data_IF_997990158965
#
_entry.id   IF_997990158965
#
_cell.length_a   1.000
_cell.length_b   1.000
_cell.length_c   1.000
_cell.angle_alpha   90.00
_cell.angle_beta   90.00
_cell.angle_gamma   90.00
#
_symmetry.space_group_name_H-M   'P 1'
#
loop_
_entity.id
_entity.type
_entity.pdbx_description
1 polymer ?
#
# COMPACT_ATOMS: atom_id res chain seq x y z
N UNK A 1 2.84 17.21 5.26
CA UNK A 1 1.95 16.77 4.99
C UNK A 1 2.07 15.28 5.37
N UNK A 2 1.66 13.97 5.29
CA UNK A 2 1.94 12.36 5.11
C UNK A 2 0.70 11.66 5.36
N UNK A 3 0.81 10.74 4.87
CA UNK A 3 -0.76 9.53 5.10
C UNK A 3 -0.06 9.34 6.64
N UNK A 4 -0.81 9.34 7.31
CA UNK A 4 -0.66 8.49 8.83
C UNK A 4 -1.39 7.45 8.83
N UNK A 5 -2.37 7.22 8.99
CA UNK A 5 -3.38 5.66 9.29
C UNK A 5 -4.00 5.95 7.66
N UNK A 6 -4.20 4.32 7.42
CA UNK A 6 -5.09 3.00 6.34
C UNK A 6 -5.72 2.32 7.96
N UNK A 7 -7.18 2.84 7.83
CA UNK A 7 -8.10 2.36 8.81
C UNK A 7 -8.59 1.34 7.88
N UNK A 8 -8.44 -0.13 8.54
CA UNK A 8 -9.20 -1.35 7.78
C UNK A 8 -9.94 -1.49 9.34
N UNK A 9 -11.20 -2.23 8.72
CA UNK A 9 -12.43 -3.42 9.31
C UNK A 9 -11.76 -4.64 8.90
N UNK A 10 -11.77 -5.59 10.19
CA UNK A 10 -11.69 -6.59 10.06
C UNK A 10 -12.76 -7.40 10.97
N UNK A 11 -12.51 -8.85 10.69
CA UNK A 11 -13.47 -9.82 11.26
C UNK A 11 -12.63 -10.30 13.25
N UNK A 12 -12.03 -10.21 12.52
CA UNK A 12 -10.75 -10.88 13.79
C UNK A 12 -9.65 -10.12 14.02
N UNK A 13 -9.30 -9.13 14.95
CA UNK A 13 -8.34 -8.79 15.39
C UNK A 13 -7.16 -9.29 16.17
N UNK A 14 -7.65 -10.65 16.79
CA UNK A 14 -6.68 -11.10 17.87
C UNK A 14 -5.39 -12.00 17.01
N UNK A 15 -6.08 -11.80 16.00
CA UNK A 15 -4.43 -13.01 14.59
C UNK A 15 -3.57 -11.99 13.88
N UNK A 16 -3.80 -10.45 14.06
CA UNK A 16 -3.22 -9.19 13.36
C UNK A 16 -1.77 -9.10 14.07
N UNK A 17 -1.63 -8.61 15.26
CA UNK A 17 -1.04 -8.04 15.54
C UNK A 17 0.12 -9.24 15.92
N UNK A 18 0.15 -10.65 15.99
CA UNK A 18 1.48 -11.23 16.32
C UNK A 18 1.65 -11.82 14.24
N UNK A 19 0.60 -11.68 14.00
CA UNK A 19 1.00 -12.10 12.22
C UNK A 19 2.10 -11.08 11.77
N UNK A 20 1.91 -9.39 11.98
CA UNK A 20 2.59 -8.20 11.30
C UNK A 20 3.60 -8.44 12.13
N UNK A 21 3.88 -8.27 13.38
CA UNK A 21 4.92 -8.16 14.26
C UNK A 21 6.00 -9.39 13.93
N UNK A 22 5.32 -10.95 14.11
CA UNK A 22 6.41 -11.75 14.25
C UNK A 22 6.91 -12.39 12.65
N UNK A 23 6.08 -11.99 11.54
CA UNK A 23 6.59 -12.35 10.16
C UNK A 23 7.24 -11.16 9.11
N UNK A 24 6.58 -9.69 9.54
CA UNK A 24 6.80 -8.43 8.80
C UNK A 24 8.19 -7.80 10.09
N UNK A 25 8.07 -7.99 11.29
CA UNK A 25 8.91 -7.72 12.11
C UNK A 25 8.07 -5.61 12.74
N UNK A 26 7.34 -5.80 12.11
CA UNK A 26 6.06 -5.01 12.53
C UNK A 26 6.13 -4.39 14.18
N UNK A 27 5.86 -2.81 14.28
CA UNK A 27 5.95 -2.68 15.84
C UNK A 27 4.15 -2.40 16.13
N UNK A 28 3.95 -1.94 17.46
CA UNK A 28 2.64 -1.80 18.11
C UNK A 28 2.90 -0.73 18.36
N UNK A 29 1.55 1.03 17.81
CA UNK A 29 1.81 1.99 18.30
C UNK A 29 0.67 2.11 19.42
N UNK A 30 0.79 3.53 20.06
CA UNK A 30 -0.45 3.49 21.58
C UNK A 30 -1.61 4.05 20.14
N UNK A 31 -2.62 3.67 19.98
CA UNK A 31 -4.08 4.36 19.67
C UNK A 31 -5.35 3.89 21.18
N UNK A 32 -6.26 5.19 21.01
CA UNK A 32 -7.58 5.20 21.93
C UNK A 32 -8.24 3.23 22.12
N UNK A 33 -8.26 3.19 20.13
CA UNK A 33 -9.48 2.22 20.21
C UNK A 33 -8.55 1.56 19.06
N UNK A 34 -8.75 0.52 18.77
CA UNK A 34 -7.94 -0.78 18.21
C UNK A 34 -6.97 -1.18 18.00
N UNK A 35 -6.05 -1.33 16.74
CA UNK A 35 -4.47 -2.14 16.87
C UNK A 35 -4.19 -1.25 15.91
N UNK A 36 -2.54 -0.62 16.13
CA UNK A 36 -1.90 0.19 15.55
C UNK A 36 -0.75 -0.10 15.03
N UNK A 37 -0.41 -0.56 14.16
CA UNK A 37 1.08 -1.54 13.97
C UNK A 37 1.78 -0.80 12.35
N UNK A 38 3.09 -0.68 12.43
CA UNK A 38 3.80 -0.43 11.18
C UNK A 38 5.07 -0.57 11.71
N UNK A 39 6.28 0.07 10.98
CA UNK A 39 7.92 0.47 10.50
C UNK A 39 8.11 1.61 11.89
N UNK A 40 7.50 3.14 11.52
CA UNK A 40 7.89 3.95 11.80
C UNK A 40 6.65 5.43 11.77
N UNK A 41 6.73 5.39 12.34
CA UNK A 41 5.25 6.65 12.72
C UNK A 41 5.90 7.68 11.39
N UNK A 42 6.65 8.00 10.95
CA UNK A 42 7.03 8.54 9.97
C UNK A 42 6.50 8.37 8.32
N UNK A 43 6.15 7.09 8.24
CA UNK A 43 5.34 6.08 6.91
C UNK A 43 3.52 6.45 7.25
N UNK A 44 2.84 6.03 6.83
CA UNK A 44 1.48 5.25 6.93
C UNK A 44 1.39 4.17 7.63
N UNK A 45 0.84 4.04 9.28
CA UNK A 45 0.70 3.02 9.94
C UNK A 45 -0.55 2.30 9.29
N UNK A 46 -0.98 0.93 9.69
CA UNK A 46 -1.97 0.40 9.82
C UNK A 46 -2.77 0.31 11.09
N UNK A 47 -3.91 0.77 10.71
CA UNK A 47 -5.06 1.11 12.24
C UNK A 47 -6.26 -0.21 11.81
N UNK A 48 -6.86 -1.04 12.42
CA UNK A 48 -7.58 -2.25 12.22
C UNK A 48 -8.76 -2.11 14.15
N UNK A 49 -9.37 -2.05 13.12
CA UNK A 49 -11.00 -2.13 14.03
C UNK A 49 -12.16 -3.39 13.72
N UNK A 50 -12.32 -3.95 15.14
CA UNK A 50 -12.97 -4.86 14.51
C UNK A 50 -14.36 -4.93 14.69
N UNK A 51 -15.06 -5.63 13.65
CA UNK A 51 -16.29 -5.32 13.28
C UNK A 51 -16.70 -5.58 11.85
N UNK A 52 -16.42 -6.57 11.20
CA UNK A 52 -16.48 -7.43 10.22
C UNK A 52 -17.31 -8.16 10.48
N UNK A 53 -18.05 -8.57 9.62
CA UNK A 53 -18.67 -9.99 9.88
C UNK A 53 -18.08 -11.35 9.09
N UNK A 54 -17.31 -11.02 8.70
CA UNK A 54 -16.70 -11.91 7.81
C UNK A 54 -15.31 -11.53 6.92
N UNK A 55 -14.55 -12.25 6.77
CA UNK A 55 -13.01 -11.52 6.37
C UNK A 55 -13.07 -11.17 4.77
N UNK A 56 -12.22 -10.06 4.58
CA UNK A 56 -12.35 -9.29 3.40
C UNK A 56 -12.07 -10.60 2.27
N UNK A 57 -13.15 -10.02 1.62
CA UNK A 57 -13.46 -10.44 -0.01
C UNK A 57 -13.49 -9.37 -0.95
N UNK A 58 -12.30 -9.17 -1.21
CA UNK A 58 -11.54 -8.11 -2.14
C UNK A 58 -12.22 -8.31 -3.56
N UNK A 59 -13.25 -8.14 -3.93
CA UNK A 59 -13.50 -8.22 -5.72
C UNK A 59 -12.69 -7.32 -6.41
N UNK A 60 -12.68 -7.45 -7.82
CA UNK A 60 -11.91 -6.83 -8.84
C UNK A 60 -12.77 -4.80 -8.72
N UNK A 61 -13.70 -5.17 -8.61
CA UNK A 61 -14.50 -3.45 -8.51
C UNK A 61 -14.56 -2.90 -7.33
N UNK A 62 -13.72 -3.36 -6.20
CA UNK A 62 -13.86 -3.04 -4.81
C UNK A 62 -12.70 -1.73 -4.96
N UNK A 63 -13.17 -1.07 -3.83
CA UNK A 63 -12.07 0.67 -3.68
C UNK A 63 -10.80 0.31 -3.33
N UNK A 64 -10.84 -0.59 -2.20
CA UNK A 64 -9.13 -1.59 -1.20
C UNK A 64 -8.92 -2.16 -2.10
N UNK A 65 -7.58 -1.80 -2.59
CA UNK A 65 -7.16 -3.19 -3.40
C UNK A 65 -5.89 -3.97 -2.09
N UNK A 66 -5.12 -3.21 -2.23
CA UNK A 66 -3.80 -3.68 -1.36
C UNK A 66 -3.21 -2.45 -0.13
N UNK A 67 -2.26 -2.71 0.73
CA UNK A 67 -1.35 -2.59 0.83
C UNK A 67 0.58 -2.74 0.24
N UNK A 68 0.99 -1.79 0.28
CA UNK A 68 2.77 -2.27 -0.59
C UNK A 68 3.60 -2.21 0.65
N UNK A 69 4.33 -3.39 0.66
CA UNK A 69 5.81 -2.88 1.50
C UNK A 69 6.96 -3.38 0.73
N UNK A 70 7.93 -2.02 0.32
CA UNK A 70 8.97 -2.37 0.16
C UNK A 70 9.94 -2.71 0.76
N UNK A 71 10.68 -3.42 0.47
CA UNK A 71 12.19 -4.81 0.60
C UNK A 71 13.32 -4.09 0.27
N UNK A 72 14.09 -4.94 1.07
CA UNK A 72 15.55 -4.93 -0.02
C UNK A 72 15.92 -5.60 -0.52
N UNK A 73 15.64 -7.32 -0.04
CA UNK A 73 15.95 -8.64 -0.71
C UNK A 73 13.85 -9.68 -0.45
N UNK A 74 13.65 -9.31 -1.73
CA UNK A 74 12.47 -10.11 -2.08
C UNK A 74 12.69 -11.64 -2.02
N UNK A 75 13.80 -12.00 -2.03
CA UNK A 75 13.59 -13.56 -2.22
C UNK A 75 14.54 -13.94 -0.63
N UNK A 76 15.06 -12.93 -0.30
CA UNK A 76 15.29 -13.64 1.39
C UNK A 76 14.19 -13.53 2.26
N UNK A 77 13.00 -12.59 1.84
CA UNK A 77 11.81 -12.31 2.76
C UNK A 77 11.23 -13.20 2.39
N UNK A 78 10.75 -13.89 1.33
CA UNK A 78 10.17 -14.67 0.19
C UNK A 78 10.15 -16.44 1.05
N UNK A 79 11.40 -16.44 1.06
CA UNK A 79 11.96 -17.73 1.77
C UNK A 79 12.05 -17.78 3.43
N UNK A 80 11.90 -17.00 4.16
CA UNK A 80 11.51 -16.73 5.24
C UNK A 80 9.84 -16.85 6.00
N UNK A 81 9.33 -15.93 5.09
CA UNK A 81 8.18 -16.41 5.03
C UNK A 81 7.63 -17.64 4.99
N UNK A 82 7.72 -18.56 3.94
CA UNK A 82 7.70 -19.65 3.54
C UNK A 82 7.92 -20.80 4.43
N UNK A 83 9.00 -20.30 4.97
CA UNK A 83 9.35 -21.36 6.73
C UNK A 83 8.58 -20.93 7.54
N UNK A 84 8.10 -20.19 7.23
CA UNK A 84 6.74 -19.65 8.62
C UNK A 84 5.80 -20.30 8.29
N UNK A 85 5.29 -21.01 7.15
CA UNK A 85 4.22 -21.79 6.66
C UNK A 85 2.98 -20.46 6.11
N UNK A 86 3.38 -19.01 5.78
CA UNK A 86 2.54 -18.75 4.53
C UNK A 86 2.99 -18.49 3.10
N UNK A 87 1.56 -18.73 2.84
CA UNK A 87 1.35 -18.90 1.32
C UNK A 87 1.84 -17.86 0.83
N UNK A 88 2.76 -17.65 0.19
CA UNK A 88 3.61 -16.36 -0.35
C UNK A 88 3.59 -16.90 -2.09
N UNK A 89 2.71 -16.23 -3.06
CA UNK A 89 2.89 -16.05 -4.28
C UNK A 89 4.29 -16.36 -4.70
N UNK A 90 4.58 -16.75 -6.12
CA UNK A 90 6.32 -16.67 -6.51
C UNK A 90 6.46 -15.60 -6.64
N UNK A 91 7.65 -14.61 -6.59
CA UNK A 91 8.17 -13.18 -7.21
C UNK A 91 8.51 -13.52 -8.07
N UNK A 92 8.39 -12.46 -9.04
CA UNK A 92 8.47 -12.38 -10.58
C UNK A 92 8.87 -10.35 -10.63
N UNK A 93 9.67 -10.61 -11.84
CA UNK A 93 9.36 -8.91 -12.69
C UNK A 93 8.33 -8.93 -13.15
N UNK A 94 7.47 -7.94 -12.51
CA UNK A 94 6.19 -7.42 -13.44
C UNK A 94 6.33 -6.24 -14.26
N UNK A 95 7.00 -6.37 -15.47
CA UNK A 95 6.86 -5.71 -16.70
C UNK A 95 8.51 -4.86 -15.94
N UNK A 96 7.98 -3.67 -16.36
CA UNK A 96 9.08 -2.24 -16.12
C UNK A 96 8.61 -2.03 -15.02
N UNK A 97 7.97 -2.52 -13.86
CA UNK A 97 6.91 -1.87 -12.45
C UNK A 97 7.82 -2.21 -11.60
N UNK A 98 8.09 -3.51 -11.10
CA UNK A 98 8.36 -4.23 -9.97
C UNK A 98 8.70 -5.76 -10.22
N UNK A 99 10.04 -6.12 -9.63
CA UNK A 99 9.89 -7.27 -8.77
C UNK A 99 9.35 -7.67 -7.84
N UNK A 100 7.94 -8.12 -7.36
CA UNK A 100 7.11 -7.89 -6.51
C UNK A 100 6.27 -9.71 -6.13
N UNK A 101 5.78 -10.07 -5.74
CA UNK A 101 5.03 -11.30 -5.16
C UNK A 101 3.83 -10.75 -3.93
N UNK A 102 2.98 -11.35 -3.88
CA UNK A 102 1.23 -11.55 -2.76
C UNK A 102 1.22 -12.30 -2.11
N UNK A 103 0.55 -11.61 -0.50
CA UNK A 103 -0.17 -12.84 -0.02
C UNK A 103 -1.25 -12.34 0.77
N UNK A 104 -2.03 -12.35 1.94
CA UNK A 104 -2.93 -12.12 2.66
C UNK A 104 -2.72 -12.10 3.69
N UNK A 105 -2.94 -11.58 4.54
CA UNK A 105 -3.01 -11.43 5.98
C UNK A 105 -3.99 -12.47 6.43
N UNK A 106 -4.05 -12.63 7.63
CA UNK A 106 -5.30 -13.14 8.29
C UNK A 106 -6.79 -13.24 8.04
N UNK A 107 -6.98 -11.71 7.84
CA UNK A 107 -8.19 -11.42 7.49
C UNK A 107 -8.88 -11.34 5.94
N UNK A 108 -7.76 -11.33 5.05
CA UNK A 108 -7.55 -11.98 3.85
C UNK A 108 -7.45 -10.39 3.04
N UNK A 109 -7.06 -9.47 3.81
CA UNK A 109 -6.40 -8.11 2.80
C UNK A 109 -5.59 -8.87 2.55
N UNK A 110 -4.93 -8.16 0.95
CA UNK A 110 -3.86 -7.93 0.25
C UNK A 110 -2.42 -7.41 0.95
N UNK A 111 -1.38 -7.71 0.60
CA UNK A 111 -0.67 -7.46 0.92
C UNK A 111 0.53 -7.64 -0.27
N UNK A 112 1.32 -6.80 -1.04
CA UNK A 112 2.12 -6.77 -2.11
C UNK A 112 3.52 -6.91 -1.30
N UNK A 113 4.42 -7.74 -1.64
CA UNK A 113 5.53 -7.12 -1.40
C UNK A 113 6.35 -6.70 -2.47
N UNK A 114 7.24 -5.70 -2.55
CA UNK A 114 8.09 -5.24 -4.03
C UNK A 114 9.38 -4.64 -3.45
N UNK A 115 10.20 -5.29 -4.16
CA UNK A 115 11.62 -4.84 -4.05
C UNK A 115 11.70 -3.86 -4.31
N UNK A 116 12.89 -3.35 -3.66
CA UNK A 116 13.47 -1.16 -3.75
C UNK A 116 13.95 -1.27 -5.05
N UNK A 117 14.95 -2.60 -5.82
CA UNK A 117 15.44 -2.69 -7.31
C UNK A 117 14.37 -3.57 -7.92
N UNK A 118 14.66 -3.93 -8.66
CA UNK A 118 14.12 -4.50 -10.30
C UNK A 118 14.36 -5.83 -10.10
N UNK A 119 14.32 -7.23 -10.38
CA UNK A 119 15.09 -9.01 -10.40
C UNK A 119 16.40 -8.13 -10.70
N UNK A 120 17.32 -8.86 -9.60
CA UNK A 120 18.49 -9.11 -9.96
C UNK A 120 19.33 -7.68 -9.38
N UNK A 121 18.88 -6.72 -9.21
CA UNK A 121 19.08 -5.07 -8.21
C UNK A 121 18.58 -5.19 -6.67
N UNK A 122 18.84 -6.67 -5.75
CA UNK A 122 18.64 -6.24 -4.50
C UNK A 122 19.87 -5.62 -4.00
N UNK A 123 19.27 -5.31 -2.89
CA UNK A 123 20.39 -4.69 -1.74
C UNK A 123 20.46 -5.61 -0.80
N UNK A 124 21.28 -5.58 -0.50
CA UNK A 124 22.07 -6.97 0.75
C UNK A 124 21.62 -6.18 2.02
N UNK A 125 20.85 -7.51 2.60
CA UNK A 125 20.30 -7.14 4.09
C UNK A 125 21.78 -6.02 4.93
N UNK A 126 21.44 -4.87 5.83
CA UNK A 126 21.83 -4.62 6.97
C UNK A 126 23.03 -5.50 7.82
N UNK A 127 23.90 -5.40 7.94
CA UNK A 127 24.46 -6.40 9.30
C UNK A 127 24.00 -6.26 10.33
N UNK A 128 23.46 -7.83 11.19
CA UNK A 128 23.14 -7.44 11.80
C UNK A 128 21.47 -7.37 11.54
N UNK A 129 21.05 -7.52 10.68
CA UNK A 129 19.69 -7.30 10.37
C UNK A 129 18.61 -8.02 11.24
N UNK A 130 18.13 -8.04 12.37
CA UNK A 130 17.03 -8.26 13.30
C UNK A 130 15.92 -9.12 12.30
N UNK A 131 15.49 -9.00 11.52
CA UNK A 131 14.35 -9.34 10.44
C UNK A 131 14.62 -9.43 9.36
N UNK A 132 14.51 -10.64 8.48
CA UNK A 132 14.91 -10.38 7.08
C UNK A 132 13.64 -9.76 5.96
N UNK A 133 12.58 -9.44 6.68
CA UNK A 133 11.85 -8.31 5.99
C UNK A 133 11.46 -7.42 6.70
N UNK A 134 11.65 -7.22 7.70
CA UNK A 134 12.10 -5.54 8.74
C UNK A 134 13.31 -4.77 7.97
N UNK A 135 14.37 -4.64 7.64
CA UNK A 135 15.52 -4.37 7.14
C UNK A 135 14.91 -3.33 6.58
N UNK A 136 15.24 -2.04 6.76
CA UNK A 136 14.35 -1.20 6.22
C UNK A 136 13.54 -1.30 5.12
N UNK A 137 12.51 -1.84 5.78
CA UNK A 137 11.23 -2.15 5.15
C UNK A 137 10.21 -0.52 5.22
N UNK A 138 9.66 -0.68 4.50
CA UNK A 138 8.78 0.93 3.79
C UNK A 138 7.15 0.40 4.09
N UNK A 139 6.32 0.62 4.92
CA UNK A 139 4.93 0.76 4.17
C UNK A 139 4.97 1.78 3.11
N UNK A 140 5.19 1.37 1.79
CA UNK A 140 5.38 2.54 0.58
C UNK A 140 3.99 2.42 0.13
N UNK A 141 3.08 2.07 0.32
CA UNK A 141 2.30 2.46 -0.39
C UNK A 141 0.64 2.05 0.20
N UNK A 142 -0.59 2.61 -0.02
CA UNK A 142 -1.77 2.16 0.33
C UNK A 142 -2.70 2.71 -1.09
N UNK A 143 -3.05 1.12 -1.92
CA UNK A 143 -3.99 1.36 -3.35
C UNK A 143 -5.22 0.96 -3.08
N UNK A 144 -5.85 2.25 -3.42
CA UNK A 144 -7.25 2.54 -4.18
C UNK A 144 -8.03 2.17 -5.21
N UNK A 145 -8.94 1.69 -6.16
CA UNK A 145 -8.75 1.61 -7.64
C UNK A 145 -9.98 2.85 -7.73
N UNK A 146 -9.91 3.16 -8.57
CA UNK A 146 -10.63 4.33 -9.39
C UNK A 146 -11.35 4.02 -10.76
N UNK A 147 -12.18 4.67 -10.74
CA UNK A 147 -12.74 4.49 -12.23
C UNK A 147 -13.14 6.07 -12.91
N UNK A 148 -13.02 7.01 -11.68
CA UNK A 148 -12.89 8.53 -12.71
C UNK A 148 -11.62 9.24 -12.52
N UNK A 149 -10.74 9.32 -13.57
CA UNK A 149 -9.54 9.47 -12.77
C UNK A 149 -9.35 11.35 -12.66
N UNK A 150 -10.64 11.76 -13.04
CA UNK A 150 -10.87 13.42 -12.98
C UNK A 150 -10.87 13.77 -11.67
N UNK A 151 -12.29 12.75 -10.90
CA UNK A 151 -12.59 13.52 -9.79
C UNK A 151 -11.35 12.74 -9.06
N UNK A 152 -10.73 11.76 -9.50
CA UNK A 152 -9.35 11.26 -8.45
C UNK A 152 -7.90 12.86 -8.53
N UNK A 153 -7.86 12.78 -9.72
CA UNK A 153 -6.72 13.99 -9.87
C UNK A 153 -7.35 15.18 -8.68
N UNK A 154 -8.56 15.71 -9.04
CA UNK A 154 -9.28 16.82 -8.57
C UNK A 154 -9.02 16.55 -6.68
N UNK A 155 -9.34 15.51 -6.45
CA UNK A 155 -8.96 15.16 -5.12
C UNK A 155 -7.86 15.17 -4.59
N UNK A 156 -6.78 14.60 -5.12
CA UNK A 156 -5.58 14.40 -4.68
C UNK A 156 -4.85 15.69 -4.88
N UNK A 157 -4.89 16.46 -5.91
CA UNK A 157 -3.67 17.58 -6.28
C UNK A 157 -4.39 19.04 -5.93
N UNK A 158 -5.80 18.90 -5.85
CA UNK A 158 -6.58 20.62 -6.02
C UNK A 158 -7.18 20.13 -4.20
N UNK A 159 -7.33 19.70 -3.72
CA UNK A 159 -8.25 19.15 -2.20
C UNK A 159 -7.16 18.51 -1.73
N UNK A 160 -6.20 17.84 -1.41
CA UNK A 160 -5.38 17.64 -0.42
C UNK A 160 -3.87 17.79 -0.81
N UNK A 161 -3.62 18.70 -2.03
CA UNK A 161 -2.22 19.69 -2.20
C UNK A 161 -0.49 18.59 -2.45
N UNK A 162 -1.55 16.99 -2.65
CA UNK A 162 -0.71 16.19 -3.30
C UNK A 162 0.04 16.60 -4.78
N UNK A 163 1.43 15.94 -4.74
CA UNK A 163 1.86 15.95 -6.05
C UNK A 163 2.10 14.56 -6.68
N UNK A 164 1.86 14.38 -7.99
CA UNK A 164 1.99 12.99 -9.04
C UNK A 164 3.46 12.76 -8.97
N UNK A 165 3.70 11.68 -8.29
CA UNK A 165 5.27 11.52 -8.64
C UNK A 165 5.78 10.22 -9.87
N UNK A 166 4.40 9.44 -10.41
CA UNK A 166 5.12 8.16 -10.73
C UNK A 166 3.39 8.09 -11.78
N UNK A 167 3.74 7.68 -13.12
CA UNK A 167 2.30 6.84 -14.02
C UNK A 167 3.02 6.21 -14.57
N UNK A 168 2.27 5.13 -14.63
CA UNK A 168 2.57 3.30 -14.47
C UNK A 168 1.69 2.63 -15.69
N UNK A 169 1.43 3.25 -17.34
CA UNK A 169 0.31 2.32 -17.75
C UNK A 169 0.79 0.72 -17.62
N UNK A 170 -0.19 0.07 -17.79
CA UNK A 170 -0.13 -1.50 -17.60
C UNK A 170 -1.09 -2.03 -19.07
N UNK A 171 -0.53 -2.48 -19.89
CA UNK A 171 -1.51 -3.15 -21.02
C UNK A 171 -1.09 -5.06 -20.91
N UNK A 172 -1.85 -5.72 -20.14
CA UNK A 172 -1.97 -7.11 -20.52
C UNK A 172 -2.95 -7.33 -21.48
N UNK A 173 -2.72 -9.07 -21.97
CA UNK A 173 -3.66 -9.51 -22.90
C UNK A 173 -5.28 -9.21 -22.30
N UNK A 174 -5.51 -9.58 -21.24
CA UNK A 174 -6.86 -9.76 -20.90
C UNK A 174 -7.49 -8.61 -20.21
N UNK A 175 -6.35 -7.48 -19.79
CA UNK A 175 -6.85 -6.29 -18.95
C UNK A 175 -5.82 -4.78 -19.58
N UNK A 176 -6.45 -3.71 -19.10
CA UNK A 176 -5.76 -2.43 -19.30
C UNK A 176 -5.66 -1.80 -17.45
N UNK A 177 -5.03 -1.06 -17.24
CA UNK A 177 -4.96 -0.21 -16.04
C UNK A 177 -3.91 0.88 -15.96
N UNK A 178 -3.61 1.61 -15.23
CA UNK A 178 -3.01 2.71 -14.88
C UNK A 178 -2.99 3.14 -13.57
N UNK A 179 -1.75 3.17 -12.83
CA UNK A 179 -1.14 3.18 -11.74
C UNK A 179 -0.38 4.57 -11.67
N UNK A 180 -1.46 5.77 -10.83
CA UNK A 180 -1.10 6.85 -10.38
C UNK A 180 -0.37 7.16 -8.94
N UNK A 181 0.71 7.25 -8.67
CA UNK A 181 1.78 7.52 -7.16
C UNK A 181 1.50 9.03 -7.07
N UNK A 182 0.81 8.95 -5.51
CA UNK A 182 1.14 10.36 -5.21
C UNK A 182 2.00 10.59 -3.73
N UNK A 183 2.11 11.56 -3.71
CA UNK A 183 2.98 11.79 -2.60
C UNK A 183 3.09 13.38 -2.05
N UNK A 184 3.17 13.93 -0.24
CA UNK A 184 3.51 15.35 -0.03
C UNK A 184 5.20 15.19 -0.14
N UNK A 185 5.59 15.11 -1.35
CA UNK A 185 7.22 15.23 -1.79
C UNK A 185 7.78 16.56 -2.47
N UNK A 186 8.49 17.12 -1.96
CA UNK A 186 9.47 18.27 -3.17
C UNK A 186 10.82 17.58 -3.48
N UNK A 187 11.14 16.43 -3.61
CA UNK A 187 12.10 15.49 -4.38
C UNK A 187 11.89 15.79 -5.44
N UNK A 188 13.16 15.80 -6.39
CA UNK A 188 13.42 15.90 -7.39
C UNK A 188 13.06 14.66 -8.04
N UNK A 189 12.56 14.00 -9.23
CA UNK A 189 12.40 12.75 -9.56
C UNK A 189 13.98 13.00 -10.38
N UNK A 190 14.20 11.42 -10.58
CA UNK A 190 15.11 11.07 -11.60
C UNK A 190 15.09 11.53 -12.73
N UNK A 191 13.72 11.47 -13.90
CA UNK A 191 13.87 11.78 -14.83
C UNK A 191 12.12 12.86 -14.90
N UNK A 192 12.00 13.86 -15.47
CA UNK A 192 11.20 14.91 -15.31
C UNK A 192 9.76 13.87 -15.61
N UNK A 193 9.80 13.16 -16.74
CA UNK A 193 8.90 12.73 -17.40
C UNK A 193 8.32 11.20 -16.23
N UNK A 194 7.25 11.65 -15.95
CA UNK A 194 5.95 10.75 -15.21
C UNK A 194 6.08 9.37 -15.52
N UNK A 195 5.79 8.97 -16.59
CA UNK A 195 6.34 7.80 -17.70
C UNK A 195 7.40 7.03 -17.24
N UNK A 196 8.36 7.77 -16.83
CA UNK A 196 10.32 7.31 -17.15
C UNK A 196 10.00 5.98 -15.65
N UNK A 197 10.84 4.83 -16.33
CA UNK A 197 11.19 3.79 -15.78
C UNK A 197 11.94 4.09 -14.77
N UNK A 198 13.27 4.77 -15.00
CA UNK A 198 14.12 4.96 -14.23
C UNK A 198 13.55 5.44 -12.79
N UNK A 199 12.19 6.48 -12.74
CA UNK A 199 11.84 6.79 -11.34
C UNK A 199 10.83 5.93 -10.45
N UNK A 200 10.90 4.49 -11.05
CA UNK A 200 10.19 3.32 -10.34
C UNK A 200 10.78 2.99 -9.48
N UNK A 201 12.11 2.22 -9.73
CA UNK A 201 13.47 1.68 -8.41
C UNK A 201 13.60 3.31 -7.54
N UNK A 202 13.95 4.42 -7.88
CA UNK A 202 14.00 5.78 -7.00
C UNK A 202 12.80 5.52 -6.34
N UNK A 203 11.27 5.69 -6.41
CA UNK A 203 10.17 5.91 -5.68
C UNK A 203 10.32 4.63 -4.63
N UNK A 204 10.46 3.32 -4.95
CA UNK A 204 10.24 2.32 -4.30
C UNK A 204 10.80 2.52 -3.36
N UNK A 205 12.53 3.01 -2.98
CA UNK A 205 13.25 3.27 -2.25
C UNK A 205 12.98 4.49 -1.04
N UNK A 206 11.78 4.82 -1.56
CA UNK A 206 11.27 6.51 -0.44
C UNK A 206 10.77 5.72 1.07
N UNK A 207 11.02 6.59 1.77
CA UNK A 207 10.84 6.38 3.23
C UNK A 207 10.14 6.65 3.46
N UNK A 208 8.54 6.77 2.78
CA UNK A 208 7.45 7.20 2.68
C UNK A 208 6.46 6.42 2.09
N UNK A 209 5.11 7.02 2.92
CA UNK A 209 4.08 5.97 1.94
C UNK A 209 3.85 6.66 0.84
N UNK A 210 3.08 6.48 -0.32
CA UNK A 210 3.13 7.02 -1.55
C UNK A 210 0.97 6.80 -0.94
N UNK A 211 -0.18 7.24 -2.04
CA UNK A 211 -1.20 6.98 -2.52
C UNK A 211 -1.45 5.88 -3.48
N UNK A 212 -0.96 5.28 -4.22
CA UNK A 212 -1.61 4.27 -5.40
C UNK A 212 -2.58 4.76 -5.77
N UNK A 213 -2.88 5.07 -6.83
CA UNK A 213 -4.20 5.25 -7.49
C UNK A 213 -4.17 4.31 -8.92
N UNK A 214 -5.25 2.66 -8.54
CA UNK A 214 -5.46 2.16 -9.85
C UNK A 214 -6.38 2.62 -10.48
N UNK A 215 -5.94 3.22 -12.07
CA UNK A 215 -7.38 3.56 -13.00
C UNK A 215 -7.72 2.29 -13.76
N UNK A 216 -8.96 2.60 -13.95
CA UNK A 216 -9.64 1.36 -14.40
C UNK A 216 -10.59 1.82 -15.37
N UNK A 217 -10.42 2.05 -16.51
CA UNK A 217 -11.19 2.87 -17.57
C UNK A 217 -12.39 1.99 -17.94
N UNK A 218 -12.25 0.84 -17.91
CA UNK A 218 -13.61 -0.04 -18.15
C UNK A 218 -14.13 -1.04 -17.31
N UNK A 219 -14.43 -0.22 -16.18
CA UNK A 219 -14.92 -1.14 -14.83
C UNK A 219 -16.76 -0.86 -14.82
N UNK A 220 -17.31 -1.82 -15.52
CA UNK A 220 -18.70 -2.08 -15.76
C UNK A 220 -19.28 -1.36 -14.36
N UNK A 221 -19.71 -0.89 -14.14
CA UNK A 221 -20.62 -0.37 -12.72
C UNK A 221 -19.99 0.30 -11.72
N UNK A 222 -19.10 0.94 -12.02
CA UNK A 222 -17.60 1.89 -11.58
C UNK A 222 -17.14 0.73 -10.86
N UNK A 223 -16.71 1.76 -9.27
CA UNK A 223 -16.17 1.02 -8.24
C UNK A 223 -17.05 0.91 -7.21
N UNK A 224 -16.37 0.15 -6.06
CA UNK A 224 -17.65 -0.58 -5.03
C UNK A 224 -16.97 -0.17 -3.74
N UNK A 225 -17.60 0.57 -2.69
CA UNK A 225 -17.15 1.03 -2.02
C UNK A 225 -17.48 -0.19 -0.82
N UNK A 226 -16.92 -0.21 0.24
CA UNK A 226 -17.22 -1.32 1.45
C UNK A 226 -18.47 -0.40 2.12
N UNK A 227 -19.56 -1.64 2.39
CA UNK A 227 -20.86 -1.49 2.68
C UNK A 227 -21.09 -2.12 3.89
N UNK A 228 -21.59 -1.68 4.93
CA UNK A 228 -22.19 -1.54 6.51
C UNK A 228 -20.87 -2.22 7.03
N UNK A 229 -21.34 -3.73 7.73
CA UNK A 229 -20.66 -4.81 8.14
C UNK A 229 -19.17 -5.64 7.46
N UNK A 230 -19.08 -5.08 6.30
CA UNK A 230 -18.09 -5.55 5.12
C UNK A 230 -16.59 -5.55 5.58
N UNK A 231 -15.84 -6.30 6.05
CA UNK A 231 -14.33 -6.07 5.82
C UNK A 231 -13.58 -5.47 5.25
N UNK A 232 -12.66 -4.79 5.24
CA UNK A 232 -11.75 -3.57 4.24
C UNK A 232 -11.60 -2.56 4.70
N UNK A 233 -11.12 -1.58 3.29
CA UNK A 233 -10.97 -0.11 3.83
C UNK A 233 -12.22 0.61 4.27
N UNK A 234 -11.57 1.47 5.67
CA UNK A 234 -12.66 2.10 6.36
C UNK A 234 -12.12 4.12 6.45
N UNK A 235 -11.27 3.83 5.62
CA UNK A 235 -10.38 4.93 5.45
C UNK A 235 -8.83 5.64 5.35
N UNK A 236 -9.09 6.95 5.44
CA UNK A 236 -7.57 7.24 5.42
C UNK A 236 -7.56 8.43 6.37
N UNK A 237 -6.45 9.05 7.17
CA UNK A 237 -6.16 10.08 7.97
C UNK A 237 -4.56 10.40 7.39
N UNK A 238 -4.06 11.76 7.49
CA UNK A 238 -3.08 12.33 7.42
C UNK A 238 -2.27 13.17 8.52
N UNK A 239 -1.09 13.31 8.28
CA UNK A 239 -0.74 14.45 9.54
C UNK A 239 -0.55 15.50 8.96
N UNK A 240 -0.92 16.60 8.88
CA UNK A 240 -1.51 17.87 8.58
C UNK A 240 0.02 18.60 8.72
N UNK A 241 0.31 20.27 8.22
CA UNK A 241 1.39 21.07 8.23
C UNK A 241 2.03 21.22 10.03
N UNK A 242 0.43 21.42 10.84
CA UNK A 242 0.37 21.48 11.87
C UNK A 242 1.03 20.54 12.77
N UNK A 243 0.79 19.42 12.38
CA UNK A 243 0.87 17.84 13.06
C UNK A 243 -0.08 17.37 13.62
N UNK A 244 -1.08 17.79 13.02
CA UNK A 244 -2.47 17.06 13.59
C UNK A 244 -2.89 16.43 13.10
N UNK A 245 -3.46 15.28 13.36
CA UNK A 245 -4.01 14.05 12.93
C UNK A 245 -5.61 14.48 12.29
N UNK A 246 -5.46 14.40 10.86
CA UNK A 246 -7.37 14.46 9.80
C UNK A 246 -7.50 13.44 9.08
N UNK A 247 -8.88 13.14 9.68
CA UNK A 247 -9.18 12.01 8.56
C UNK A 247 -10.12 12.92 6.71
N UNK A 248 -9.68 12.08 6.35
CA UNK A 248 -9.71 11.98 4.60
C UNK A 248 -10.49 11.64 4.23
N UNK A 249 -11.09 10.33 4.47
CA UNK A 249 -12.13 9.59 4.41
C UNK A 249 -12.90 9.91 3.06
N UNK A 250 -13.27 11.04 3.39
CA UNK A 250 -14.84 11.85 3.12
C UNK A 250 -14.10 12.07 1.38
N UNK A 251 -13.03 12.91 1.31
CA UNK A 251 -12.60 13.00 0.04
C UNK A 251 -12.41 11.92 -0.92
N UNK A 252 -12.33 10.39 -0.44
CA UNK A 252 -12.02 9.40 -0.79
C UNK A 252 -13.58 8.98 -1.43
N UNK A 253 -14.92 9.11 -0.92
CA UNK A 253 -15.89 8.64 -1.09
C UNK A 253 -16.64 9.09 -2.65
N UNK A 254 -15.85 9.96 -3.20
CA UNK A 254 -16.15 10.39 -4.44
C UNK A 254 -15.78 9.74 -5.55
N UNK A 255 -14.66 8.70 -4.96
CA UNK A 255 -14.30 7.71 -6.08
C UNK A 255 -14.84 6.75 -6.35
N UNK A 256 -15.94 6.83 -6.33
CA UNK A 256 -16.40 4.82 -6.74
C UNK A 256 -17.85 5.39 -7.67
#
# INVERSE_FOLDING_TARGET
MRLARNRLRVNNIAGIEPFYRDHFGMQAFDCADGLVLGYDERQCLLEFHEGADEPFYGGPDGLYWKIGITLRDLDTAVAHLRQCGLEVSQPRQFLEIGYMCHLRDPNGLPIELLQQGFEGNEAPLGQGAAHPVADQATLAHVTLRISDLAAAKAVCENGLGMRLMSVQPVALADRAFCLYFYAWSQEALPNPDLEAVENREWLWARPYTLLELQHIAELDGGVRQRQGNEAGFDGLSLIDEDGRLRDVSAEFAVLS
#
